data_IF_946987163140
#
_entry.id   IF_946987163140
#
_cell.length_a   1.000
_cell.length_b   1.000
_cell.length_c   1.000
_cell.angle_alpha   90.00
_cell.angle_beta   90.00
_cell.angle_gamma   90.00
#
_symmetry.space_group_name_H-M   'P 1'
#
loop_
_entity.id
_entity.type
_entity.pdbx_description
1 polymer ?
#
# COMPACT_ATOMS: atom_id res chain seq x y z
N UNK A 1 7.60 -9.76 -15.87
CA UNK A 1 6.40 -9.20 -15.68
C UNK A 1 6.37 -8.24 -14.46
N UNK A 2 6.30 -6.57 -14.94
CA UNK A 2 6.71 -5.67 -14.14
C UNK A 2 5.43 -5.45 -14.12
N UNK A 3 4.65 -4.92 -13.01
CA UNK A 3 3.01 -4.92 -12.69
C UNK A 3 3.03 -3.52 -12.99
N UNK A 4 3.12 -2.91 -14.23
CA UNK A 4 3.07 -1.41 -14.70
C UNK A 4 1.41 -1.37 -14.40
N UNK A 5 0.36 -1.85 -13.79
CA UNK A 5 -0.84 -1.56 -13.16
C UNK A 5 -0.84 -0.78 -12.21
N UNK A 6 -0.27 -0.98 -11.46
CA UNK A 6 0.02 0.04 -10.10
C UNK A 6 0.57 1.39 -10.06
N UNK A 7 -0.43 2.28 -10.07
CA UNK A 7 -0.16 4.06 -10.16
C UNK A 7 -0.22 4.60 -9.21
N UNK A 8 -0.54 3.97 -7.14
CA UNK A 8 -0.39 4.33 -6.47
C UNK A 8 -0.26 4.11 -5.17
N UNK A 9 -0.28 4.34 -4.22
CA UNK A 9 -0.11 3.37 -2.66
C UNK A 9 -1.19 4.06 -2.13
N UNK A 10 -1.67 3.50 -1.29
CA UNK A 10 -2.24 4.46 0.01
C UNK A 10 -2.75 3.43 1.65
N UNK A 11 -1.80 4.01 2.53
CA UNK A 11 -2.26 3.48 3.61
C UNK A 11 -3.39 4.08 4.58
N UNK A 12 -4.30 2.92 4.99
CA UNK A 12 -5.43 3.99 6.02
C UNK A 12 -4.91 3.17 7.42
N UNK A 13 -5.09 3.58 8.70
CA UNK A 13 -5.00 3.20 9.89
C UNK A 13 -6.21 3.58 10.43
N UNK A 14 -6.17 2.13 11.72
CA UNK A 14 -7.05 1.99 12.20
C UNK A 14 -7.32 2.73 13.70
N UNK A 15 -7.78 2.27 14.68
CA UNK A 15 -7.99 3.03 16.18
C UNK A 15 -8.79 4.03 16.44
N UNK A 16 -8.34 4.64 17.07
CA UNK A 16 -9.15 5.94 17.96
C UNK A 16 -8.81 7.13 16.81
N UNK A 17 -7.94 6.76 16.19
CA UNK A 17 -7.14 8.19 15.62
C UNK A 17 -7.61 7.52 13.78
N UNK A 18 -8.13 7.28 13.24
CA UNK A 18 -8.25 6.65 12.12
C UNK A 18 -7.95 7.82 10.94
N UNK A 19 -6.82 7.36 10.10
CA UNK A 19 -6.40 8.69 9.45
C UNK A 19 -6.07 7.66 7.83
N UNK A 20 -5.67 8.43 6.59
CA UNK A 20 -5.51 7.89 5.35
C UNK A 20 -4.36 8.92 4.77
N UNK A 21 -3.14 7.93 4.78
CA UNK A 21 -1.62 8.45 3.99
C UNK A 21 -1.35 8.38 2.79
N UNK A 22 -1.21 8.85 2.02
CA UNK A 22 -0.45 8.91 0.56
C UNK A 22 0.86 8.46 0.53
N UNK A 23 1.11 7.11 -0.26
CA UNK A 23 2.78 7.07 -0.61
C UNK A 23 4.02 8.08 -0.89
N UNK A 24 4.72 8.02 -0.56
CA UNK A 24 5.82 8.58 -1.52
C UNK A 24 6.33 7.36 -2.17
N UNK A 25 6.90 7.79 -3.63
CA UNK A 25 7.44 6.90 -4.35
C UNK A 25 8.65 7.58 -4.37
N UNK A 26 9.78 5.90 -4.36
CA UNK A 26 11.37 5.90 -5.27
C UNK A 26 11.43 4.83 -6.30
N UNK A 27 11.66 5.67 -7.68
CA UNK A 27 12.18 4.56 -8.04
C UNK A 27 13.86 4.33 -8.14
N UNK A 28 14.54 3.02 -8.27
CA UNK A 28 15.61 2.93 -7.44
C UNK A 28 16.30 2.37 -8.80
N UNK A 29 15.35 1.51 -9.67
CA UNK A 29 16.05 0.65 -10.75
C UNK A 29 14.89 1.21 -11.82
N UNK A 30 14.98 0.91 -13.51
CA UNK A 30 14.06 1.00 -14.62
C UNK A 30 12.69 0.08 -14.50
N UNK A 31 11.50 0.18 -13.84
CA UNK A 31 10.23 0.04 -13.74
C UNK A 31 9.95 -0.68 -11.95
N UNK A 32 11.09 -0.47 -11.38
CA UNK A 32 11.41 -1.39 -9.33
C UNK A 32 11.01 0.38 -8.97
N UNK A 33 10.02 0.38 -8.06
CA UNK A 33 9.50 1.30 -7.58
C UNK A 33 9.41 0.54 -6.24
N UNK A 34 9.76 2.06 -4.84
CA UNK A 34 9.42 1.61 -3.74
C UNK A 34 8.72 2.60 -3.46
N UNK A 35 7.64 2.19 -2.56
CA UNK A 35 6.39 3.12 -1.51
C UNK A 35 6.63 2.81 -0.36
N UNK A 36 6.21 4.13 0.01
CA UNK A 36 6.39 3.92 0.96
C UNK A 36 5.75 5.31 1.99
N UNK A 37 5.31 5.28 3.32
CA UNK A 37 4.08 5.76 4.14
C UNK A 37 4.92 6.44 5.30
N UNK A 38 5.08 7.63 5.54
CA UNK A 38 5.68 7.95 7.04
C UNK A 38 4.33 8.46 8.08
N UNK A 39 3.90 7.24 8.69
CA UNK A 39 3.16 7.44 9.52
C UNK A 39 3.15 7.91 10.96
N UNK A 40 2.05 8.88 11.47
CA UNK A 40 2.49 9.31 13.05
C UNK A 40 2.79 8.54 14.05
N UNK A 41 3.30 8.92 15.09
CA UNK A 41 3.68 8.41 16.47
C UNK A 41 1.99 7.41 16.72
N UNK A 42 1.49 8.24 16.65
CA UNK A 42 -0.01 7.84 17.02
C UNK A 42 -0.41 6.66 16.62
N UNK A 43 -0.46 5.92 15.45
CA UNK A 43 -0.81 5.22 14.02
C UNK A 43 -0.77 4.15 14.91
N UNK A 44 -1.90 3.60 14.78
CA UNK A 44 -2.18 1.96 15.56
C UNK A 44 -2.76 1.19 14.51
N UNK A 45 -1.96 -0.29 14.69
CA UNK A 45 -2.80 -1.59 13.80
C UNK A 45 -4.56 -1.48 13.98
N UNK A 46 -5.30 -2.20 12.89
CA UNK A 46 -4.67 -2.62 11.94
C UNK A 46 -4.36 -1.86 11.11
N UNK A 47 -3.37 -1.35 10.11
CA UNK A 47 -3.06 -0.87 8.80
C UNK A 47 -3.72 -1.55 7.74
N UNK A 48 -4.46 -1.04 6.30
CA UNK A 48 -5.02 -1.07 5.25
C UNK A 48 -4.00 -0.85 4.31
N UNK A 49 -3.20 -1.26 3.45
CA UNK A 49 -2.60 -1.08 2.69
C UNK A 49 -3.33 -1.68 1.19
N UNK A 50 -3.77 -0.10 0.17
CA UNK A 50 -4.11 -0.31 -0.76
C UNK A 50 -3.39 -0.09 -2.46
N UNK A 51 -2.89 -0.90 -3.28
CA UNK A 51 -2.44 -0.46 -4.29
C UNK A 51 -3.56 0.06 -5.70
N UNK A 52 -3.43 0.98 -5.89
CA UNK A 52 -4.52 1.89 -6.85
C UNK A 52 -3.65 1.90 -8.50
N UNK A 53 -4.34 1.35 -9.20
CA UNK A 53 -4.74 1.60 -11.11
C UNK A 53 -4.31 2.90 -11.31
N UNK A 54 -4.15 3.27 -12.62
CA UNK A 54 -3.93 4.95 -13.01
C UNK A 54 -5.02 5.28 -12.79
N UNK A 55 -6.34 4.69 -12.76
CA UNK A 55 -8.21 5.60 -12.89
C UNK A 55 -8.10 5.99 -11.50
N UNK A 56 -6.93 5.41 -10.73
CA UNK A 56 -7.54 5.58 -8.55
C UNK A 56 -8.70 4.12 -8.17
N UNK A 57 -8.92 3.29 -9.09
CA UNK A 57 -9.61 1.93 -8.84
C UNK A 57 -8.44 0.89 -7.94
N UNK A 58 -8.96 -0.26 -6.49
CA UNK A 58 -8.43 -0.51 -6.03
C UNK A 58 -7.50 -1.84 -6.84
N UNK A 59 -6.64 -1.86 -7.13
CA UNK A 59 -5.77 -2.80 -7.93
C UNK A 59 -5.33 -4.48 -6.52
N UNK A 60 -5.48 -3.93 -5.36
CA UNK A 60 -4.70 -4.82 -4.49
C UNK A 60 -5.11 -4.49 -2.75
N UNK A 61 -5.58 -4.87 -2.12
CA UNK A 61 -5.68 -4.66 -0.82
C UNK A 61 -5.40 -5.91 -0.02
N UNK A 62 -4.59 -5.09 1.25
CA UNK A 62 -4.32 -5.79 2.43
C UNK A 62 -4.26 -5.25 4.00
N UNK A 63 -4.92 -6.23 4.67
CA UNK A 63 -5.13 -5.61 5.93
C UNK A 63 -3.51 -6.00 7.19
N UNK A 64 -2.97 -5.38 7.61
CA UNK A 64 -1.79 -5.69 8.36
C UNK A 64 -2.43 -5.50 9.94
N UNK A 65 -2.93 -6.46 10.41
CA UNK A 65 -2.96 -6.37 12.21
C UNK A 65 -1.73 -6.87 12.77
N UNK A 66 -0.47 -7.28 12.21
CA UNK A 66 0.35 -7.65 13.20
C UNK A 66 1.77 -7.35 11.96
N UNK A 67 1.81 -6.19 11.88
CA UNK A 67 2.97 -5.85 10.58
C UNK A 67 4.59 -6.48 10.55
N UNK A 68 5.03 -6.60 12.19
CA UNK A 68 6.19 -7.46 12.21
C UNK A 68 5.97 -8.50 11.59
N UNK A 69 4.81 -9.35 11.80
CA UNK A 69 4.97 -10.50 11.31
C UNK A 69 4.32 -11.54 10.00
N UNK A 70 3.90 -10.29 9.34
CA UNK A 70 3.61 -10.00 7.85
C UNK A 70 4.69 -10.15 6.84
N UNK A 71 4.46 -11.11 5.56
CA UNK A 71 5.36 -11.58 4.88
C UNK A 71 5.66 -10.28 3.72
N UNK A 72 4.98 -9.09 3.71
CA UNK A 72 4.94 -8.13 2.91
C UNK A 72 4.53 -8.19 1.78
N UNK A 73 3.88 -9.78 1.46
CA UNK A 73 3.34 -9.70 -0.33
C UNK A 73 1.42 -9.29 -0.18
N UNK A 74 1.72 -8.55 -1.47
CA UNK A 74 -0.10 -8.15 -1.77
C UNK A 74 0.24 -8.51 -3.55
N UNK A 75 -0.47 -9.77 -3.78
CA UNK A 75 -0.69 -9.56 -5.19
C UNK A 75 -1.88 -8.86 -5.37
N UNK A 76 -1.72 -8.26 -7.30
CA UNK A 76 -2.73 -7.66 -7.71
C UNK A 76 -3.26 -8.67 -7.96
N UNK A 77 -4.79 -8.80 -8.65
CA UNK A 77 -5.45 -9.90 -9.44
C UNK A 77 -5.06 -10.14 -10.36
N UNK A 78 -4.95 -10.75 -11.46
CA UNK A 78 -5.05 -11.03 -12.74
C UNK A 78 -6.91 -10.86 -12.94
N UNK A 79 -7.04 -9.60 -13.67
CA UNK A 79 -8.45 -9.59 -13.98
C UNK A 79 -8.31 -10.05 -15.18
N UNK A 80 -8.98 -11.75 -15.33
CA UNK A 80 -9.67 -11.98 -16.93
C UNK A 80 -10.44 -11.26 -17.50
#
# INVERSE_FOLDING_TARGET
MTDASVAGVIMMTGGEQPGKYASKIVEFEPGRRLWFVLLPEFAATPYIVRALDQKGNIAAEKTLAAPINDTGVLKSGDSR
#
